data_IF_225763608322
#
_entry.id   IF_225763608322
#
_cell.length_a   1.000
_cell.length_b   1.000
_cell.length_c   1.000
_cell.angle_alpha   90.00
_cell.angle_beta   90.00
_cell.angle_gamma   90.00
#
_symmetry.space_group_name_H-M   'P 1'
#
loop_
_entity.id
_entity.type
_entity.pdbx_description
1 polymer ?
#
# COMPACT_ATOMS: atom_id res chain seq x y z
N UNK A 1 -41.89 -13.92 4.63
CA UNK A 1 -40.75 -14.99 3.82
C UNK A 1 -39.78 -14.04 3.36
N UNK A 2 -38.71 -14.07 3.79
CA UNK A 2 -37.40 -13.08 3.55
C UNK A 2 -37.64 -12.93 1.94
N UNK A 3 -36.92 -11.12 1.92
CA UNK A 3 -37.07 -10.20 0.53
C UNK A 3 -35.65 -10.50 -0.01
N UNK A 4 -35.52 -11.35 -1.13
CA UNK A 4 -34.28 -11.40 -2.00
C UNK A 4 -33.24 -10.21 -2.16
N UNK A 5 -32.78 -9.92 -1.49
CA UNK A 5 -32.21 -8.42 -1.68
C UNK A 5 -31.17 -8.57 -3.02
N UNK A 6 -31.85 -8.02 -4.35
CA UNK A 6 -30.38 -7.62 -5.15
C UNK A 6 -29.23 -7.30 -4.70
N UNK A 7 -28.44 -7.88 -5.47
CA UNK A 7 -27.03 -7.53 -5.41
C UNK A 7 -26.54 -6.35 -5.47
N UNK A 8 -26.39 -5.13 -5.11
CA UNK A 8 -26.28 -4.05 -5.33
C UNK A 8 -25.01 -3.68 -5.60
N UNK A 9 -24.73 -3.01 -6.97
CA UNK A 9 -23.38 -2.36 -7.50
C UNK A 9 -21.90 -2.39 -6.63
N UNK A 10 -22.47 -2.88 -5.31
CA UNK A 10 -21.19 -2.49 -4.65
C UNK A 10 -20.27 -3.99 -4.34
N UNK A 11 -21.16 -5.02 -4.52
CA UNK A 11 -20.14 -6.33 -4.39
C UNK A 11 -19.82 -6.78 -5.79
N UNK A 12 -19.42 -6.05 -6.62
CA UNK A 12 -18.95 -6.58 -7.99
C UNK A 12 -18.02 -5.87 -7.76
N UNK A 13 -17.72 -4.47 -7.63
CA UNK A 13 -16.23 -4.44 -7.47
C UNK A 13 -14.95 -4.82 -6.51
N UNK A 14 -15.68 -5.21 -5.51
CA UNK A 14 -14.56 -6.37 -4.32
C UNK A 14 -13.88 -7.31 -5.24
N UNK A 15 -14.57 -8.16 -6.89
CA UNK A 15 -14.28 -9.09 -7.05
C UNK A 15 -13.04 -8.80 -8.06
N UNK A 16 -13.00 -7.63 -8.35
CA UNK A 16 -12.71 -7.39 -9.54
C UNK A 16 -10.70 -6.44 -9.38
N UNK A 17 -10.42 -6.41 -8.53
CA UNK A 17 -9.33 -6.45 -7.72
C UNK A 17 -9.64 -4.11 -7.53
N UNK A 18 -9.92 -3.55 -7.89
CA UNK A 18 -10.16 -2.37 -7.27
C UNK A 18 -10.31 -1.57 -6.11
N UNK A 19 -9.56 -0.79 -5.63
CA UNK A 19 -9.66 -0.14 -4.49
C UNK A 19 -9.80 1.59 -4.57
N UNK A 20 -11.36 2.16 -3.99
CA UNK A 20 -11.84 3.23 -4.10
C UNK A 20 -11.17 4.22 -3.22
N UNK A 21 -10.64 5.24 -3.68
CA UNK A 21 -9.92 6.18 -3.28
C UNK A 21 -10.49 7.51 -3.15
N UNK A 22 -10.71 8.34 -2.14
CA UNK A 22 -11.34 9.67 -1.80
C UNK A 22 -10.27 10.38 -1.39
N UNK A 23 -10.27 11.57 -2.15
CA UNK A 23 -9.22 12.40 -2.38
C UNK A 23 -9.94 14.17 -2.74
N UNK A 24 -9.43 15.30 -2.09
CA UNK A 24 -9.37 16.30 -2.09
C UNK A 24 -8.38 16.98 -3.07
N UNK A 25 -8.41 17.72 -4.03
CA UNK A 25 -7.58 18.19 -4.98
C UNK A 25 -8.54 19.66 -5.51
N UNK A 26 -7.75 20.39 -5.64
CA UNK A 26 -8.16 21.81 -6.54
C UNK A 26 -8.87 21.07 -8.11
N UNK A 27 -9.94 21.62 -7.92
CA UNK A 27 -10.89 21.28 -9.37
C UNK A 27 -10.29 21.47 -10.63
N UNK A 28 -9.30 22.46 -11.43
CA UNK A 28 -8.30 22.09 -11.80
C UNK A 28 -7.22 20.92 -11.98
N UNK A 29 -7.26 19.90 -10.79
CA UNK A 29 -6.49 19.13 -11.16
C UNK A 29 -7.10 17.56 -11.25
N UNK A 30 -8.88 17.94 -11.18
CA UNK A 30 -9.57 17.17 -11.24
C UNK A 30 -9.52 16.05 -12.51
N UNK A 31 -9.54 16.70 -13.58
CA UNK A 31 -10.10 16.31 -14.73
C UNK A 31 -8.42 15.10 -14.83
N UNK A 32 -7.14 15.83 -14.29
CA UNK A 32 -5.96 15.11 -14.63
C UNK A 32 -6.48 13.57 -13.89
N UNK A 33 -6.58 13.52 -12.61
CA UNK A 33 -6.91 12.60 -11.87
C UNK A 33 -7.34 11.50 -12.36
N UNK A 34 -8.85 11.83 -13.23
CA UNK A 34 -9.19 11.06 -13.45
C UNK A 34 -8.96 10.24 -14.86
N UNK A 35 -8.16 11.19 -15.42
CA UNK A 35 -7.36 10.49 -16.89
C UNK A 35 -6.70 9.52 -16.44
N UNK A 36 -5.78 10.01 -15.58
CA UNK A 36 -4.39 8.92 -14.71
C UNK A 36 -5.28 7.65 -13.98
N UNK A 37 -6.55 7.41 -13.86
CA UNK A 37 -7.12 6.54 -13.15
C UNK A 37 -7.62 6.02 -14.43
N UNK A 38 -7.70 6.13 -15.04
CA UNK A 38 -8.19 5.20 -16.54
C UNK A 38 -6.99 4.73 -17.36
N UNK A 39 -5.79 5.58 -17.40
CA UNK A 39 -5.01 5.52 -18.14
C UNK A 39 -4.07 3.84 -17.11
N UNK A 40 -4.21 4.24 -15.64
CA UNK A 40 -3.69 2.93 -14.85
C UNK A 40 -4.90 1.47 -14.65
N UNK A 41 -6.29 1.92 -15.31
CA UNK A 41 -6.84 0.95 -15.25
C UNK A 41 -6.72 0.14 -16.90
N UNK A 42 -6.26 0.49 -17.66
CA UNK A 42 -6.09 0.12 -19.16
C UNK A 42 -4.50 -1.16 -19.33
N UNK A 43 -4.38 -2.23 -18.95
CA UNK A 43 -3.75 -3.01 -18.70
C UNK A 43 -2.90 -2.69 -20.36
N UNK A 44 -2.54 -2.25 -20.80
CA UNK A 44 -1.61 -1.89 -22.13
C UNK A 44 -0.82 -0.63 -21.72
N UNK A 45 -1.86 0.37 -21.08
CA UNK A 45 -1.10 1.47 -20.42
C UNK A 45 -0.57 1.55 -19.02
N UNK A 46 -0.94 0.54 -17.90
CA UNK A 46 -1.00 0.70 -16.65
C UNK A 46 0.30 0.33 -16.17
N UNK A 47 1.46 -0.38 -16.85
CA UNK A 47 2.63 -0.32 -16.27
C UNK A 47 3.73 0.94 -17.00
N UNK A 48 3.50 1.54 -18.07
CA UNK A 48 4.09 2.92 -18.45
C UNK A 48 3.87 3.76 -17.59
N UNK A 49 2.53 4.05 -17.10
CA UNK A 49 1.91 5.04 -16.75
C UNK A 49 2.24 4.87 -14.88
N UNK A 50 2.59 4.13 -14.08
CA UNK A 50 3.07 3.60 -13.33
C UNK A 50 4.33 3.73 -12.93
N UNK A 51 5.37 3.19 -13.81
CA UNK A 51 6.76 3.89 -14.18
C UNK A 51 7.17 5.19 -14.20
N UNK A 52 6.33 5.83 -14.98
CA UNK A 52 6.19 7.47 -15.24
C UNK A 52 5.75 8.31 -14.25
N UNK A 53 4.62 7.86 -13.35
CA UNK A 53 4.45 8.70 -11.95
C UNK A 53 5.15 8.70 -11.04
N UNK A 54 6.09 6.91 -10.77
CA UNK A 54 7.24 6.33 -9.89
C UNK A 54 8.10 7.07 -9.93
N UNK A 55 8.78 7.79 -10.96
CA UNK A 55 9.86 8.26 -11.55
C UNK A 55 9.82 9.90 -11.20
N UNK A 56 8.48 10.60 -11.56
CA UNK A 56 7.97 11.88 -11.34
C UNK A 56 7.92 12.11 -9.61
N UNK A 57 7.50 11.58 -9.05
CA UNK A 57 6.69 11.31 -8.22
C UNK A 57 7.57 11.32 -6.93
N UNK A 58 8.90 10.74 -7.38
CA UNK A 58 9.65 9.65 -6.33
C UNK A 58 8.60 8.94 -5.64
N UNK A 59 8.94 7.73 -5.60
CA UNK A 59 8.39 6.65 -5.05
C UNK A 59 8.69 6.99 -3.56
N UNK A 60 7.76 7.39 -2.72
CA UNK A 60 7.95 7.17 -1.04
C UNK A 60 7.40 5.11 -1.43
N UNK A 61 8.77 4.76 -1.98
CA UNK A 61 9.35 3.03 -1.99
C UNK A 61 8.50 2.88 -0.35
N UNK A 62 7.84 1.92 0.11
CA UNK A 62 7.62 0.59 0.30
C UNK A 62 9.64 0.72 0.95
N UNK A 63 10.28 1.26 1.01
CA UNK A 63 10.91 1.18 1.92
C UNK A 63 11.05 1.41 3.50
N UNK A 64 10.28 1.08 3.94
CA UNK A 64 9.34 2.03 5.26
C UNK A 64 8.78 0.50 6.00
N UNK A 65 8.70 -0.49 4.80
CA UNK A 65 8.30 -1.88 5.24
C UNK A 65 9.83 -2.87 5.59
N UNK A 66 9.66 -3.13 6.56
CA UNK A 66 10.79 -4.35 7.36
C UNK A 66 11.11 -5.32 6.86
N UNK A 67 10.33 -5.83 5.35
CA UNK A 67 10.59 -6.55 4.73
C UNK A 67 11.61 -6.34 3.59
N UNK A 68 11.32 -4.53 2.70
CA UNK A 68 11.81 -4.17 1.56
C UNK A 68 13.41 -3.98 2.38
N UNK A 69 13.36 -3.57 4.08
CA UNK A 69 14.63 -3.19 4.26
C UNK A 69 15.54 -4.84 4.60
N UNK A 70 15.13 -5.60 5.35
CA UNK A 70 15.77 -7.33 5.12
C UNK A 70 15.99 -7.70 3.61
N UNK A 71 15.20 -7.80 2.68
CA UNK A 71 15.62 -7.93 1.66
C UNK A 71 16.84 -7.15 1.05
N UNK A 72 17.14 -5.82 1.30
CA UNK A 72 17.92 -4.79 0.79
C UNK A 72 19.19 -4.99 1.70
N UNK A 73 18.80 -5.63 3.15
CA UNK A 73 20.91 -5.69 4.35
C UNK A 73 21.14 -7.12 3.44
N UNK A 74 22.56 -6.79 3.78
CA UNK A 74 23.11 -7.70 3.52
C UNK A 74 22.75 -8.91 4.32
N UNK A 75 22.70 -10.37 3.38
CA UNK A 75 22.21 -11.82 3.85
C UNK A 75 23.45 -12.12 4.72
N UNK A 76 24.28 -11.29 4.86
CA UNK A 76 25.89 -11.95 5.92
C UNK A 76 25.78 -10.96 7.14
N UNK A 77 24.41 -10.54 7.51
CA UNK A 77 24.78 -10.00 9.26
C UNK A 77 25.37 -11.11 9.92
N UNK A 78 26.43 -11.45 11.05
CA UNK A 78 26.50 -12.11 11.78
C UNK A 78 25.56 -11.90 13.22
N UNK A 79 24.21 -12.53 12.99
CA UNK A 79 23.04 -11.75 14.29
C UNK A 79 23.51 -12.60 15.73
N UNK A 80 24.69 -12.28 15.76
CA UNK A 80 25.32 -13.13 16.99
C UNK A 80 24.36 -12.03 18.06
N UNK A 81 23.89 -13.51 18.81
CA UNK A 81 22.71 -12.25 20.00
C UNK A 81 23.30 -12.27 21.12
N UNK A 82 24.40 -11.07 21.44
CA UNK A 82 24.76 -10.33 22.34
C UNK A 82 23.63 -11.05 23.78
N UNK A 83 23.77 -11.92 24.29
CA UNK A 83 22.76 -12.26 25.41
C UNK A 83 23.09 -11.41 26.72
N UNK A 84 23.95 -10.58 26.85
CA UNK A 84 24.64 -9.99 27.60
C UNK A 84 23.32 -8.23 27.55
N UNK A 85 22.36 -8.17 26.47
CA UNK A 85 21.88 -7.12 26.15
C UNK A 85 20.48 -7.70 26.79
N UNK A 86 20.00 -8.83 27.94
CA UNK A 86 19.25 -8.87 28.91
C UNK A 86 18.92 -7.98 29.84
N UNK A 87 18.92 -6.76 29.84
CA UNK A 87 18.78 -5.85 30.89
C UNK A 87 17.57 -5.59 31.09
N UNK A 88 16.98 -6.60 31.54
CA UNK A 88 15.41 -6.23 31.75
C UNK A 88 14.40 -5.49 31.31
N UNK A 89 14.04 -5.94 29.84
CA UNK A 89 12.71 -6.06 29.24
C UNK A 89 11.74 -6.87 29.74
N UNK A 90 11.26 -6.46 31.09
CA UNK A 90 10.30 -6.42 31.87
C UNK A 90 8.84 -6.32 30.28
N UNK A 91 8.68 -7.55 29.47
CA UNK A 91 7.74 -7.49 29.51
C UNK A 91 6.08 -7.48 30.07
N UNK A 92 6.13 -6.31 31.04
CA UNK A 92 4.92 -6.26 31.38
C UNK A 92 3.93 -6.04 30.57
N UNK A 93 2.45 -6.64 31.07
CA UNK A 93 1.37 -6.50 29.83
C UNK A 93 0.86 -5.13 29.72
N UNK A 94 0.45 -4.91 28.58
CA UNK A 94 0.24 -3.26 27.91
C UNK A 94 1.03 -2.58 27.91
N UNK A 95 0.87 -1.92 26.46
CA UNK A 95 1.00 -0.94 26.01
C UNK A 95 -0.28 -0.45 25.28
N UNK A 96 -0.47 0.65 26.01
CA UNK A 96 -1.70 1.40 25.17
C UNK A 96 -0.53 2.66 25.59
N UNK A 97 0.04 3.40 24.40
CA UNK A 97 1.18 4.47 24.22
C UNK A 97 1.99 5.00 24.79
#
# INVERSE_FOLDING_TARGET
MSSHGEPTSRDRQSLEGFVRLELQVRPDDAPLLRDLARALADPARATDTRHFLHRQLGTATTGDTLKALLAAAPADLDLDRDRGLDRGLDLGRDVVL
#
